data_IF_499415659360
#
_entry.id   IF_499415659360
#
_cell.length_a   1.000
_cell.length_b   1.000
_cell.length_c   1.000
_cell.angle_alpha   90.00
_cell.angle_beta   90.00
_cell.angle_gamma   90.00
#
_symmetry.space_group_name_H-M   'P 1'
#
loop_
_entity.id
_entity.type
_entity.pdbx_description
1 polymer ?
#
# COMPACT_ATOMS: atom_id res chain seq x y z
N UNK A 1 7.32 20.89 -17.75
CA UNK A 1 7.41 21.54 -16.74
C UNK A 1 9.02 21.51 -16.30
N UNK A 2 9.61 22.25 -15.61
CA UNK A 2 10.68 22.55 -14.77
C UNK A 2 10.50 21.32 -13.56
N UNK A 3 11.63 20.96 -13.67
CA UNK A 3 12.33 20.19 -13.01
C UNK A 3 12.22 20.22 -11.69
N UNK A 4 12.12 21.15 -11.44
CA UNK A 4 12.33 22.10 -9.85
C UNK A 4 10.87 22.34 -9.58
N UNK A 5 10.03 22.88 -10.47
CA UNK A 5 8.65 22.61 -9.93
C UNK A 5 7.95 20.87 -9.96
N UNK A 6 8.44 20.36 -10.68
CA UNK A 6 8.15 18.90 -10.49
C UNK A 6 8.39 18.44 -9.10
N UNK A 7 9.82 18.74 -8.44
CA UNK A 7 9.94 18.36 -7.11
C UNK A 7 9.04 18.65 -6.09
N UNK A 8 8.41 20.43 -6.24
CA UNK A 8 7.62 20.81 -5.21
C UNK A 8 6.07 20.07 -5.19
N UNK A 9 5.64 19.80 -6.51
CA UNK A 9 4.73 18.90 -6.93
C UNK A 9 4.46 17.39 -6.59
N UNK A 10 5.91 16.66 -6.07
CA UNK A 10 6.29 15.36 -5.42
C UNK A 10 5.37 15.48 -4.23
N UNK A 11 5.53 16.22 -3.42
CA UNK A 11 4.81 16.36 -2.30
C UNK A 11 3.34 16.32 -2.00
N UNK A 12 3.04 16.78 -3.08
CA UNK A 12 1.44 17.14 -2.95
C UNK A 12 0.86 15.33 -3.98
N UNK A 13 1.51 15.10 -5.15
CA UNK A 13 0.87 13.93 -5.81
C UNK A 13 1.66 12.57 -5.55
N UNK A 14 2.66 12.30 -4.46
CA UNK A 14 3.00 11.33 -3.50
C UNK A 14 4.61 11.17 -4.39
N UNK A 15 4.53 11.36 -5.95
CA UNK A 15 5.34 10.47 -6.93
C UNK A 15 6.74 10.90 -6.62
N UNK A 16 7.72 9.92 -6.19
CA UNK A 16 9.02 10.15 -6.44
C UNK A 16 9.98 10.64 -7.58
N UNK A 17 10.56 11.56 -7.61
CA UNK A 17 11.35 11.95 -8.91
C UNK A 17 11.84 10.41 -9.17
N UNK A 18 12.47 10.37 -10.62
CA UNK A 18 13.18 9.59 -11.01
C UNK A 18 14.89 9.60 -10.78
N UNK A 19 15.26 8.00 -9.99
CA UNK A 19 16.03 8.32 -9.21
C UNK A 19 17.28 7.92 -9.81
N UNK A 20 16.91 7.05 -11.36
CA UNK A 20 17.88 6.46 -12.42
C UNK A 20 18.38 7.38 -12.68
N UNK A 21 17.65 8.88 -13.12
CA UNK A 21 18.68 10.31 -13.57
C UNK A 21 19.65 10.59 -12.07
N UNK A 22 20.77 10.39 -12.54
CA UNK A 22 21.94 10.99 -11.61
C UNK A 22 22.10 12.88 -11.55
N UNK A 23 21.67 13.28 -12.37
CA UNK A 23 21.19 14.56 -12.10
C UNK A 23 20.05 15.08 -11.66
N UNK A 24 18.91 14.32 -11.74
CA UNK A 24 17.59 15.00 -11.04
C UNK A 24 17.30 13.95 -9.83
N UNK A 25 18.47 13.05 -9.57
CA UNK A 25 18.87 12.87 -8.08
C UNK A 25 19.67 13.65 -7.32
N UNK A 26 20.48 13.99 -7.57
CA UNK A 26 21.34 15.10 -6.79
C UNK A 26 20.77 16.18 -7.09
N UNK A 27 20.03 16.46 -7.73
CA UNK A 27 19.08 18.16 -7.61
C UNK A 27 17.78 18.01 -6.65
N UNK A 28 17.02 16.73 -6.26
CA UNK A 28 16.13 16.88 -5.52
C UNK A 28 17.13 16.87 -4.24
N UNK A 29 18.01 16.24 -3.70
CA UNK A 29 18.77 16.20 -2.69
C UNK A 29 19.13 17.20 -2.49
N UNK A 30 19.67 18.03 -3.69
CA UNK A 30 20.28 19.69 -2.94
C UNK A 30 18.53 20.48 -2.96
N UNK A 31 17.52 20.00 -3.75
CA UNK A 31 16.49 20.67 -3.61
C UNK A 31 15.65 20.77 -1.79
N UNK A 32 16.10 19.48 -1.47
CA UNK A 32 15.44 19.08 -0.27
C UNK A 32 16.23 19.72 1.09
N UNK A 33 17.74 20.20 0.63
CA UNK A 33 18.38 20.56 1.34
C UNK A 33 17.71 21.80 1.56
N UNK A 34 17.60 22.71 0.67
CA UNK A 34 17.28 24.75 0.35
C UNK A 34 15.56 24.60 1.67
N UNK A 35 14.95 23.36 1.76
CA UNK A 35 13.62 23.51 2.27
C UNK A 35 13.89 24.47 3.70
N UNK A 36 12.54 25.06 4.11
CA UNK A 36 12.71 25.89 5.24
C UNK A 36 12.60 24.72 5.89
N UNK A 37 13.19 25.07 7.44
CA UNK A 37 13.04 23.42 8.45
C UNK A 37 11.67 23.71 9.07
N UNK A 38 10.65 24.32 8.81
CA UNK A 38 9.33 23.96 9.10
C UNK A 38 8.38 23.55 8.15
N UNK A 39 9.12 23.22 6.77
CA UNK A 39 8.69 22.91 5.34
C UNK A 39 9.23 20.94 5.23
N UNK A 40 9.95 20.69 6.04
CA UNK A 40 10.63 18.93 6.35
C UNK A 40 9.53 18.05 6.32
N UNK A 41 8.28 18.29 7.01
CA UNK A 41 6.91 17.89 7.11
C UNK A 41 5.74 18.24 6.39
N UNK A 42 4.92 17.20 5.83
CA UNK A 42 3.87 17.24 5.20
C UNK A 42 2.90 16.46 5.17
N UNK A 43 1.55 16.83 5.44
CA UNK A 43 0.77 15.89 5.88
C UNK A 43 0.05 14.47 4.68
N UNK A 44 -0.39 13.50 4.77
CA UNK A 44 -1.17 12.73 3.85
C UNK A 44 -2.49 12.57 4.35
N UNK A 45 -3.31 12.63 2.86
CA UNK A 45 -4.27 11.93 3.04
C UNK A 45 -4.59 10.57 3.48
N UNK A 46 -5.43 10.48 4.30
CA UNK A 46 -5.80 9.24 5.08
C UNK A 46 -7.54 9.57 4.63
N UNK A 47 -7.36 8.00 4.29
CA UNK A 47 -8.70 7.53 4.01
C UNK A 47 -9.07 6.77 5.33
N UNK A 48 -9.90 7.15 5.66
CA UNK A 48 -10.49 6.46 7.74
C UNK A 48 -11.72 6.29 7.43
N UNK A 49 -12.28 5.21 7.83
CA UNK A 49 -13.59 4.90 8.09
C UNK A 49 -13.79 3.80 9.44
N UNK A 50 -15.00 3.19 9.84
CA UNK A 50 -14.92 2.64 10.93
C UNK A 50 -14.16 1.21 10.94
N UNK A 51 -13.85 0.63 10.03
CA UNK A 51 -12.54 -0.03 10.13
C UNK A 51 -11.37 0.16 10.46
N UNK A 52 -10.98 1.38 10.18
CA UNK A 52 -9.21 2.22 10.28
C UNK A 52 -8.99 3.04 9.43
N UNK A 53 -8.26 2.90 8.97
CA UNK A 53 -7.49 3.89 7.62
C UNK A 53 -6.68 3.30 6.57
N UNK A 54 -6.93 4.14 5.63
CA UNK A 54 -5.82 3.46 4.84
C UNK A 54 -4.73 4.76 4.03
N UNK A 55 -3.73 4.64 3.81
CA UNK A 55 -2.91 5.94 3.46
C UNK A 55 -1.95 6.04 2.88
N UNK A 56 -1.93 6.34 1.42
CA UNK A 56 -0.94 5.90 0.17
C UNK A 56 0.22 7.12 0.97
N UNK A 57 1.72 6.94 0.74
CA UNK A 57 2.71 7.09 0.99
C UNK A 57 3.78 7.76 0.15
N UNK A 58 3.99 6.76 -1.24
CA UNK A 58 4.43 6.79 -2.26
C UNK A 58 4.42 6.33 -3.26
N UNK A 59 4.19 7.22 -4.63
CA UNK A 59 4.12 6.77 -6.23
C UNK A 59 4.87 6.57 -6.77
N UNK A 60 5.43 6.19 -7.68
CA UNK A 60 6.37 5.78 -8.57
C UNK A 60 5.77 5.35 -9.80
N UNK A 61 6.23 6.44 -11.25
CA UNK A 61 6.25 6.08 -12.14
C UNK A 61 5.83 4.52 -12.88
N UNK A 62 6.85 3.91 -12.36
CA UNK A 62 7.18 2.51 -12.72
C UNK A 62 7.68 1.41 -11.75
N UNK A 63 7.83 1.30 -10.60
CA UNK A 63 7.61 0.73 -9.39
C UNK A 63 6.18 0.89 -8.35
N UNK A 64 5.09 1.46 -9.20
CA UNK A 64 3.48 0.67 -8.69
C UNK A 64 3.43 2.00 -6.89
N UNK A 65 3.15 2.08 -5.84
CA UNK A 65 2.56 2.24 -4.65
C UNK A 65 2.82 1.76 -3.60
N UNK A 66 3.10 2.98 -2.94
CA UNK A 66 2.93 2.12 -1.79
C UNK A 66 2.17 2.89 -0.44
N UNK A 67 1.73 1.73 0.36
CA UNK A 67 0.84 2.57 1.22
C UNK A 67 0.54 1.67 2.81
N UNK A 68 -0.09 2.73 3.85
CA UNK A 68 -0.01 1.82 4.96
C UNK A 68 -1.59 1.80 5.37
N UNK A 69 -1.65 0.50 6.14
CA UNK A 69 -2.85 0.05 6.29
C UNK A 69 -2.69 0.28 7.90
N UNK A 70 -4.05 0.65 8.52
CA UNK A 70 -4.29 -0.03 9.79
C UNK A 70 -5.76 -0.23 9.92
N UNK A 71 -5.68 -1.80 10.50
CA UNK A 71 -6.96 -2.29 10.94
C UNK A 71 -7.18 -2.47 12.40
N UNK A 72 -8.51 -1.93 12.74
CA UNK A 72 -9.02 -1.70 14.36
C UNK A 72 -9.44 -3.46 14.51
N UNK A 73 -9.31 -3.57 15.24
CA UNK A 73 -9.32 -5.01 16.04
C UNK A 73 -10.57 -6.09 15.56
N UNK A 74 -10.12 -7.05 15.29
CA UNK A 74 -10.98 -8.02 14.56
C UNK A 74 -11.75 -7.98 13.45
N UNK A 75 -11.24 -6.56 12.81
CA UNK A 75 -11.46 -6.26 11.37
C UNK A 75 -10.89 -6.74 10.21
N UNK A 76 -12.01 -7.53 9.18
CA UNK A 76 -11.31 -7.79 7.81
C UNK A 76 -11.79 -6.87 6.92
N UNK A 77 -10.67 -6.86 5.93
CA UNK A 77 -10.21 -5.98 4.86
C UNK A 77 -9.83 -6.71 3.33
N UNK A 78 -11.15 -6.20 1.90
CA UNK A 78 -10.41 -6.89 1.40
C UNK A 78 -11.38 -7.59 0.85
N UNK A 79 -11.72 -8.94 0.69
CA UNK A 79 -12.74 -10.30 -0.21
C UNK A 79 -12.83 -9.46 -1.85
N UNK A 80 -11.82 -9.54 -2.20
CA UNK A 80 -11.19 -8.94 -3.83
C UNK A 80 -10.39 -10.07 -4.20
N UNK A 81 -10.09 -9.62 -5.46
CA UNK A 81 -9.28 -10.36 -6.80
C UNK A 81 -9.06 -9.00 -7.46
N UNK A 82 -7.86 -8.94 -8.75
CA UNK A 82 -7.41 -8.55 -9.04
C UNK A 82 -6.94 -9.70 -10.57
N UNK A 83 -6.93 -8.43 -11.79
CA UNK A 83 -6.51 -8.95 -12.96
C UNK A 83 -5.29 -8.56 -13.57
N UNK A 84 -4.19 -7.56 -13.00
CA UNK A 84 -3.01 -7.19 -13.28
C UNK A 84 -2.28 -6.58 -11.96
N UNK A 85 -3.16 -6.04 -10.97
CA UNK A 85 -2.50 -5.86 -9.52
C UNK A 85 -2.23 -6.87 -8.75
N UNK A 86 -0.25 -7.13 -8.96
CA UNK A 86 -0.53 -8.20 -7.27
C UNK A 86 0.20 -7.08 -6.31
N UNK A 87 0.46 -7.95 -5.37
CA UNK A 87 0.67 -6.96 -4.20
C UNK A 87 1.17 -7.56 -3.19
N UNK A 88 2.35 -6.93 -2.50
CA UNK A 88 2.70 -7.27 -0.79
C UNK A 88 2.59 -6.74 0.06
N UNK A 89 2.07 -7.61 1.16
CA UNK A 89 1.95 -7.14 2.54
C UNK A 89 2.74 -7.34 3.19
N UNK A 90 3.02 -6.50 4.57
CA UNK A 90 3.71 -6.28 5.52
C UNK A 90 3.03 -6.06 6.59
N UNK A 91 2.97 -6.95 7.66
CA UNK A 91 2.30 -6.78 9.33
C UNK A 91 3.52 -6.28 10.01
N UNK A 92 3.42 -5.35 10.14
CA UNK A 92 4.53 -4.71 11.50
C UNK A 92 4.19 -4.31 12.47
N UNK A 93 2.67 -4.67 12.90
CA UNK A 93 2.57 -4.24 14.55
C UNK A 93 1.01 -4.91 14.67
N UNK A 94 1.18 -6.05 15.62
CA UNK A 94 -0.33 -6.31 15.81
C UNK A 94 -0.09 -7.48 15.01
N UNK A 95 -1.22 -8.42 15.08
CA UNK A 95 -1.14 -10.19 14.79
C UNK A 95 -2.81 -9.84 13.71
N UNK A 96 -2.47 -11.08 12.68
CA UNK A 96 -3.42 -11.09 11.52
C UNK A 96 -3.55 -12.34 10.87
N UNK A 97 -4.38 -12.93 10.26
CA UNK A 97 -4.42 -13.51 9.15
C UNK A 97 -4.44 -12.89 7.66
N UNK A 98 -4.10 -13.44 6.74
CA UNK A 98 -4.21 -13.25 5.59
C UNK A 98 -4.82 -14.47 4.61
N UNK A 99 -6.23 -14.27 3.90
CA UNK A 99 -6.24 -15.65 3.29
C UNK A 99 -6.46 -15.30 2.08
N UNK A 100 -6.68 -16.92 1.18
CA UNK A 100 -6.65 -16.82 -0.55
C UNK A 100 -7.88 -17.71 -1.01
N UNK A 101 -8.40 -17.74 -1.77
CA UNK A 101 -9.21 -18.90 -2.21
C UNK A 101 -9.09 -18.47 -4.00
N UNK A 102 -8.92 -19.42 -4.47
CA UNK A 102 -8.85 -19.51 -6.23
C UNK A 102 -10.37 -18.91 -6.55
N UNK A 103 -10.02 -17.87 -7.58
CA UNK A 103 -11.67 -17.03 -8.01
C UNK A 103 -12.07 -18.19 -8.62
N UNK A 104 -13.18 -18.00 -9.21
CA UNK A 104 -14.64 -18.77 -9.91
C UNK A 104 -14.38 -20.01 -9.48
N UNK A 105 -13.52 -20.93 -8.04
CA UNK A 105 -14.26 -22.08 -7.68
C UNK A 105 -14.67 -21.72 -5.93
N UNK A 106 -15.78 -21.86 -5.45
CA UNK A 106 -16.44 -21.29 -4.04
C UNK A 106 -16.12 -22.77 -3.15
N UNK A 107 -15.74 -23.58 -3.63
CA UNK A 107 -15.34 -24.85 -2.70
C UNK A 107 -13.93 -25.06 -2.82
N UNK A 108 -12.92 -24.20 -3.45
CA UNK A 108 -11.61 -24.26 -3.62
C UNK A 108 -11.06 -24.15 -2.01
N UNK A 109 -9.77 -24.93 -1.37
CA UNK A 109 -9.44 -24.77 -0.34
C UNK A 109 -9.01 -22.99 -0.34
N UNK A 110 -8.98 -22.81 1.40
CA UNK A 110 -8.92 -21.60 2.21
C UNK A 110 -7.19 -21.48 2.42
N UNK A 111 -6.45 -20.83 1.84
CA UNK A 111 -4.56 -21.00 2.25
C UNK A 111 -5.17 -20.10 3.02
N UNK A 112 -4.09 -20.33 4.46
CA UNK A 112 -3.76 -19.15 5.62
C UNK A 112 -2.38 -19.31 5.79
N UNK A 113 -2.29 -17.34 5.90
CA UNK A 113 -0.96 -17.40 6.34
C UNK A 113 -1.23 -16.03 7.88
N UNK A 114 -0.57 -16.71 9.18
CA UNK A 114 -0.62 -15.98 10.08
C UNK A 114 0.65 -15.14 10.25
N UNK A 115 0.21 -13.75 10.33
CA UNK A 115 0.90 -12.78 9.86
C UNK A 115 1.37 -12.21 11.62
N UNK A 116 2.62 -11.68 11.92
CA UNK A 116 2.54 -10.44 13.31
C UNK A 116 3.67 -9.60 12.67
N UNK A 117 4.01 -8.27 13.96
CA UNK A 117 4.89 -7.94 13.81
C UNK A 117 6.07 -8.26 14.66
N UNK A 118 5.93 -9.50 14.88
CA UNK A 118 6.99 -10.02 16.00
C UNK A 118 7.83 -10.77 15.02
N UNK A 119 7.15 -11.25 13.43
CA UNK A 119 7.93 -12.04 12.30
C UNK A 119 7.93 -11.06 11.13
N UNK A 120 8.56 -10.14 11.43
CA UNK A 120 8.65 -9.38 10.20
C UNK A 120 8.48 -9.94 8.39
N UNK A 121 7.60 -10.50 8.09
CA UNK A 121 7.09 -11.36 6.61
C UNK A 121 6.77 -11.00 5.70
N UNK A 122 7.33 -11.18 4.14
CA UNK A 122 6.57 -10.30 2.99
C UNK A 122 4.93 -11.81 3.09
N UNK A 123 3.88 -10.90 2.08
CA UNK A 123 3.23 -12.43 1.43
C UNK A 123 2.47 -11.60 0.16
N UNK A 124 3.11 -12.31 -0.54
CA UNK A 124 2.59 -12.06 -1.81
C UNK A 124 1.51 -12.39 -2.37
N UNK A 125 0.39 -11.63 -2.71
CA UNK A 125 -0.85 -11.40 -3.08
C UNK A 125 -1.04 -11.66 -4.45
N UNK A 126 -0.94 -13.12 -5.17
CA UNK A 126 -1.24 -12.83 -6.56
C UNK A 126 -2.46 -13.10 -7.15
N UNK A 127 -2.28 -12.72 -8.39
CA UNK A 127 -3.37 -12.82 -9.13
C UNK A 127 -3.85 -14.22 -9.20
N UNK A 128 -5.80 -14.40 -9.46
CA UNK A 128 -6.00 -15.63 -9.62
C UNK A 128 -7.02 -15.96 -8.30
N UNK A 129 -6.28 -15.14 -6.93
CA UNK A 129 -7.04 -15.37 -5.44
C UNK A 129 -7.41 -14.36 -5.45
N UNK A 130 -8.48 -14.91 -5.21
CA UNK A 130 -9.98 -13.45 -3.71
C UNK A 130 -9.04 -13.63 -2.64
N UNK A 131 -8.51 -12.46 -2.07
CA UNK A 131 -7.96 -12.30 -0.76
C UNK A 131 -8.60 -11.38 0.09
N UNK A 132 -8.37 -11.56 1.55
CA UNK A 132 -8.70 -10.84 2.36
C UNK A 132 -7.38 -10.97 3.52
N UNK A 133 -7.55 -9.72 4.70
CA UNK A 133 -6.75 -9.83 5.95
C UNK A 133 -7.57 -9.25 7.19
N UNK A 134 -7.23 -9.87 7.85
CA UNK A 134 -7.93 -9.85 9.55
C UNK A 134 -7.05 -10.19 10.55
N UNK A 135 -7.69 -8.33 10.82
CA UNK A 135 -6.82 -8.55 12.13
C UNK A 135 -7.59 -9.10 13.36
N UNK A 136 -6.35 -10.77 13.58
CA UNK A 136 -6.87 -11.29 15.20
C UNK A 136 -6.85 -10.63 16.74
N UNK A 137 -6.25 -9.56 16.37
CA UNK A 137 -5.48 -8.80 17.83
C UNK A 137 -6.68 -7.94 18.98
N UNK A 138 -6.57 -7.22 20.01
CA UNK A 138 -7.29 -6.55 20.52
C UNK A 138 -6.94 -5.10 20.48
N UNK A 139 -5.80 -5.04 19.53
CA UNK A 139 -5.46 -3.78 19.36
C UNK A 139 -5.02 -3.55 18.00
N UNK A 140 -4.84 -2.40 17.13
CA UNK A 140 -5.21 -1.59 15.64
C UNK A 140 -3.53 -2.65 14.98
N UNK A 141 -3.72 -3.45 13.74
CA UNK A 141 -2.74 -3.97 13.08
C UNK A 141 -2.30 -2.63 12.51
N UNK A 142 -1.04 -3.29 12.03
CA UNK A 142 -0.17 -1.96 10.79
C UNK A 142 0.27 -3.04 9.96
N UNK A 143 -0.32 -2.34 8.44
CA UNK A 143 0.47 -3.34 7.36
C UNK A 143 0.67 -1.84 6.41
N UNK A 144 2.26 -2.47 5.86
CA UNK A 144 2.87 -1.97 5.09
C UNK A 144 2.03 -2.71 3.27
N UNK A 145 1.68 -1.84 2.89
CA UNK A 145 1.36 -2.71 1.46
C UNK A 145 2.15 -1.83 0.04
N UNK A 146 2.41 -2.85 -0.89
CA UNK A 146 2.93 -2.41 -1.98
C UNK A 146 2.16 -2.70 -2.88
N UNK A 147 1.94 -2.43 -4.04
CA UNK A 147 1.30 -2.79 -5.18
C UNK A 147 2.11 -2.18 -6.86
N UNK A 148 1.97 -2.95 -7.79
CA UNK A 148 2.87 -2.84 -8.82
C UNK A 148 2.21 -1.96 -9.65
N UNK A 149 1.13 -1.47 -9.16
CA UNK A 149 0.36 -0.01 -10.33
C UNK A 149 -0.14 1.22 -8.90
N UNK A 150 -0.12 2.09 -9.46
CA UNK A 150 -1.06 2.69 -8.60
C UNK A 150 -2.73 2.98 -8.81
N UNK A 151 -3.25 2.86 -8.13
CA UNK A 151 -4.71 2.92 -7.91
C UNK A 151 -5.10 4.19 -9.05
N UNK A 152 -6.15 3.73 -9.98
CA UNK A 152 -7.10 4.35 -10.83
C UNK A 152 -8.55 4.48 -9.93
N UNK A 153 -8.91 5.54 -9.58
CA UNK A 153 -10.80 5.70 -9.44
C UNK A 153 -10.86 5.38 -10.75
N UNK A 154 -10.94 5.83 -11.82
CA UNK A 154 -11.49 5.91 -12.89
C UNK A 154 -11.35 4.23 -13.68
N UNK A 155 -10.74 3.36 -13.56
CA UNK A 155 -10.72 1.93 -13.76
C UNK A 155 -10.20 1.25 -12.91
N UNK A 156 -10.46 0.89 -11.57
CA UNK A 156 -10.07 0.12 -10.91
C UNK A 156 -9.81 -1.10 -11.56
N UNK A 157 -8.43 -1.82 -10.93
CA UNK A 157 -9.06 -3.62 -10.91
C UNK A 157 -9.09 -4.15 -9.82
N UNK A 158 -10.15 -3.99 -8.84
CA UNK A 158 -10.68 -4.45 -8.16
C UNK A 158 -11.80 -5.22 -7.63
N UNK A 159 -12.03 -6.43 -7.35
CA UNK A 159 -13.35 -7.09 -7.99
C UNK A 159 -13.92 -7.94 -6.64
N UNK A 160 -15.05 -7.10 -6.52
CA UNK A 160 -15.39 -8.40 -4.90
C UNK A 160 -15.94 -9.61 -5.43
N UNK A 161 -15.37 -10.40 -4.43
CA UNK A 161 -15.40 -11.79 -4.10
C UNK A 161 -14.89 -12.20 -2.47
N UNK A 162 -15.55 -12.70 -1.90
CA UNK A 162 -15.31 -13.78 -0.64
C UNK A 162 -14.76 -14.36 -0.50
N UNK A 163 -13.61 -14.61 0.50
CA UNK A 163 -12.78 -15.68 0.70
C UNK A 163 -13.25 -16.92 1.11
#
# INVERSE_FOLDING_TARGET
MDLLCSFKESRKTLEVPDMGDTFAMNLYATYLSYLPGDQFSYPLKMNVDDRGSFTEMIRTPDRGQFSVNISKPHITKGNHWHHTKNEKFVVVSGKGVIRFRKIGDPDAEVIEYYVSGDKIEVVDIPIGYTHNIENLGDTDMVTFMWANEVFKPEKPDTFFEEV
#
